data_IF_248259800807
#
_entry.id   IF_248259800807
#
_cell.length_a   1.000
_cell.length_b   1.000
_cell.length_c   1.000
_cell.angle_alpha   90.00
_cell.angle_beta   90.00
_cell.angle_gamma   90.00
#
_symmetry.space_group_name_H-M   'P 1'
#
loop_
_entity.id
_entity.type
_entity.pdbx_description
1 polymer ?
#
# COMPACT_ATOMS: atom_id res chain seq x y z
N UNK A 1 -8.66 18.29 2.63
CA UNK A 1 -8.01 17.64 3.77
C UNK A 1 -6.45 17.49 3.11
N UNK A 2 -5.50 18.54 3.07
CA UNK A 2 -4.20 18.62 2.80
C UNK A 2 -3.05 17.30 3.69
N UNK A 3 -3.33 16.20 3.10
CA UNK A 3 -2.60 15.01 3.44
C UNK A 3 -0.91 15.68 3.38
N UNK A 4 0.24 15.85 4.94
CA UNK A 4 0.91 15.82 5.33
C UNK A 4 1.91 14.49 5.30
N UNK A 5 3.31 14.06 4.86
CA UNK A 5 3.54 12.81 5.39
C UNK A 5 4.61 13.01 6.47
N UNK A 6 4.18 12.21 7.28
CA UNK A 6 4.80 12.50 8.87
C UNK A 6 6.36 11.70 8.43
N UNK A 7 7.12 12.56 7.93
CA UNK A 7 8.85 12.36 7.40
C UNK A 7 9.22 12.87 8.46
N UNK A 8 10.38 12.47 9.22
CA UNK A 8 11.13 12.64 10.63
C UNK A 8 12.33 13.29 9.73
N UNK A 9 13.04 12.66 9.07
CA UNK A 9 14.07 12.59 7.68
C UNK A 9 14.29 14.02 6.56
N UNK A 10 15.22 14.69 6.96
CA UNK A 10 15.72 15.51 5.61
C UNK A 10 15.31 15.26 4.33
N UNK A 11 14.46 16.25 3.58
CA UNK A 11 14.25 15.88 1.95
C UNK A 11 15.34 14.93 1.50
N UNK A 12 16.55 15.35 1.48
CA UNK A 12 17.21 14.61 0.75
C UNK A 12 17.52 13.26 0.92
N UNK A 13 17.79 12.00 1.97
CA UNK A 13 17.20 11.23 2.53
C UNK A 13 15.84 10.45 1.88
N UNK A 14 14.53 11.55 2.15
CA UNK A 14 12.80 10.98 1.65
C UNK A 14 13.46 11.01 -0.27
N UNK A 15 14.40 11.81 -0.69
CA UNK A 15 14.42 11.85 -2.24
C UNK A 15 15.29 10.69 -2.95
N UNK A 16 15.92 9.85 -1.77
CA UNK A 16 17.04 8.89 -2.00
C UNK A 16 15.60 7.94 -1.82
N UNK A 17 14.74 7.79 -1.34
CA UNK A 17 14.49 6.54 -0.99
C UNK A 17 13.27 6.85 -2.30
N UNK A 18 12.36 7.77 -2.78
CA UNK A 18 11.29 7.42 -3.26
C UNK A 18 11.64 7.61 -4.76
N UNK A 19 13.11 7.82 -5.38
CA UNK A 19 13.61 8.27 -6.74
C UNK A 19 13.71 7.32 -7.52
N UNK A 20 13.66 5.66 -6.76
CA UNK A 20 13.42 4.82 -7.57
C UNK A 20 12.01 4.62 -8.16
N UNK A 21 11.03 5.26 -7.60
CA UNK A 21 9.11 4.95 -8.10
C UNK A 21 9.10 6.52 -9.50
N UNK A 22 9.91 7.95 -9.02
CA UNK A 22 10.12 8.25 -9.87
C UNK A 22 10.99 8.07 -11.00
N UNK A 23 12.29 7.27 -11.00
CA UNK A 23 12.68 6.76 -12.22
C UNK A 23 11.52 5.87 -12.99
N UNK A 24 10.74 5.09 -12.10
CA UNK A 24 10.34 4.11 -12.74
C UNK A 24 8.92 5.09 -13.23
N UNK A 25 8.24 6.34 -12.78
CA UNK A 25 7.45 7.00 -12.70
C UNK A 25 7.77 8.06 -14.35
N UNK A 26 9.21 7.65 -14.51
CA UNK A 26 9.74 8.51 -15.82
C UNK A 26 9.42 7.92 -16.81
N UNK A 27 9.86 6.92 -16.65
CA UNK A 27 9.82 5.87 -17.81
C UNK A 27 8.57 5.72 -18.58
N UNK A 28 6.83 6.24 -18.16
CA UNK A 28 5.78 5.71 -18.64
C UNK A 28 5.97 7.42 -19.37
N UNK A 29 6.19 8.59 -18.62
CA UNK A 29 6.08 9.57 -19.42
C UNK A 29 6.68 10.36 -20.01
N UNK A 30 7.92 9.89 -20.71
CA UNK A 30 9.01 9.86 -22.12
C UNK A 30 7.57 10.08 -23.27
N UNK A 31 8.44 10.79 -23.95
CA UNK A 31 8.05 11.01 -25.21
C UNK A 31 9.57 10.68 -25.97
N UNK A 32 8.88 9.31 -27.45
CA UNK A 32 9.49 9.30 -27.99
C UNK A 32 10.43 10.58 -28.71
N UNK A 33 11.56 10.74 -29.13
CA UNK A 33 12.43 11.53 -29.27
C UNK A 33 13.39 11.28 -30.74
N UNK A 34 12.98 9.69 -30.63
CA UNK A 34 13.72 8.89 -32.14
C UNK A 34 14.25 7.76 -32.50
N UNK A 35 14.15 7.26 -31.07
CA UNK A 35 14.09 5.61 -30.94
C UNK A 35 12.84 5.17 -31.24
N UNK A 36 12.19 4.19 -32.33
CA UNK A 36 11.26 3.74 -32.46
C UNK A 36 10.01 3.03 -31.16
N UNK A 37 10.71 3.19 -29.93
CA UNK A 37 9.51 2.71 -28.55
C UNK A 37 9.05 3.98 -28.21
N UNK A 38 8.05 3.79 -28.21
CA UNK A 38 6.82 5.14 -26.97
C UNK A 38 6.59 4.59 -26.49
N UNK A 39 7.25 4.74 -25.04
CA UNK A 39 6.72 3.92 -23.64
C UNK A 39 5.13 4.26 -23.46
N UNK A 40 5.07 5.77 -23.53
CA UNK A 40 3.71 6.46 -23.27
C UNK A 40 2.25 5.40 -23.67
N UNK A 41 2.72 5.01 -25.31
CA UNK A 41 2.28 4.12 -25.80
C UNK A 41 2.01 2.45 -24.92
N UNK A 42 3.00 2.42 -25.01
CA UNK A 42 3.20 1.02 -24.68
C UNK A 42 2.68 0.83 -22.88
N UNK A 43 2.79 1.69 -22.19
CA UNK A 43 2.38 1.96 -21.05
C UNK A 43 0.86 1.91 -21.20
N UNK A 44 0.23 2.65 -21.58
CA UNK A 44 -1.78 2.34 -22.21
C UNK A 44 -2.20 1.13 -22.42
N UNK A 45 -1.20 0.61 -22.76
CA UNK A 45 -1.64 -1.10 -23.98
C UNK A 45 -1.00 -2.09 -23.38
N UNK A 46 -0.40 -1.95 -22.24
CA UNK A 46 0.18 -3.22 -22.22
C UNK A 46 0.48 -3.39 -20.55
N UNK A 47 0.12 -2.75 -19.80
CA UNK A 47 0.58 -1.98 -18.13
C UNK A 47 -0.92 -2.29 -17.63
N UNK A 48 -1.57 -3.35 -17.23
CA UNK A 48 -2.11 -3.54 -15.78
C UNK A 48 -2.07 -2.08 -14.87
N UNK A 49 -2.77 -1.39 -14.96
CA UNK A 49 -2.88 -0.55 -13.32
C UNK A 49 -3.82 -1.21 -12.27
N UNK A 50 -3.11 -1.89 -10.98
CA UNK A 50 -4.33 -1.54 -10.24
C UNK A 50 -4.18 -0.79 -9.55
N UNK A 51 -5.72 -0.91 -9.12
CA UNK A 51 -6.17 -0.12 -8.18
C UNK A 51 -5.00 -0.01 -6.42
N UNK A 52 -4.12 0.79 -6.36
CA UNK A 52 -3.42 0.46 -5.19
C UNK A 52 -4.23 0.57 -3.77
N UNK A 53 -5.15 2.07 -3.95
CA UNK A 53 -5.72 2.07 -2.67
C UNK A 53 -7.05 1.11 -2.25
N UNK A 54 -7.67 0.67 -3.02
CA UNK A 54 -8.22 -0.47 -3.22
C UNK A 54 -7.98 -2.08 -3.06
N UNK A 55 -6.87 -1.79 -3.83
CA UNK A 55 -6.18 -3.39 -4.01
C UNK A 55 -5.27 -3.85 -2.98
N UNK A 56 -4.56 -2.56 -2.66
CA UNK A 56 -3.05 -2.77 -1.71
C UNK A 56 -3.10 -2.15 -0.51
N UNK A 57 -3.83 -0.91 -0.36
CA UNK A 57 -3.76 -0.32 0.74
C UNK A 57 -5.18 0.08 1.31
N UNK A 58 -5.87 -1.53 1.16
CA UNK A 58 -7.17 -2.01 2.13
C UNK A 58 -7.39 -1.02 3.51
N UNK A 59 -6.17 -1.95 4.33
CA UNK A 59 -6.56 -1.10 6.01
C UNK A 59 -6.51 0.73 5.79
N UNK A 60 -5.43 1.22 5.26
CA UNK A 60 -5.54 2.79 5.02
C UNK A 60 -6.44 3.15 4.57
N UNK A 61 -7.15 2.42 3.14
CA UNK A 61 -8.39 2.68 3.16
C UNK A 61 -9.66 2.66 3.91
N UNK A 62 -9.42 1.81 5.09
CA UNK A 62 -10.84 1.51 5.98
C UNK A 62 -10.59 2.63 7.14
N UNK A 63 -9.39 2.98 7.63
CA UNK A 63 -9.40 3.39 9.09
C UNK A 63 -8.47 4.81 8.84
N UNK A 64 -8.16 5.22 7.53
CA UNK A 64 -7.40 6.61 7.19
C UNK A 64 -5.87 6.33 7.24
N UNK A 65 -5.08 7.43 7.04
CA UNK A 65 -3.50 6.91 6.69
C UNK A 65 -3.05 7.56 8.19
N UNK A 66 -3.53 8.44 8.54
CA UNK A 66 -3.06 8.93 10.34
C UNK A 66 -2.95 8.25 11.51
N UNK A 67 -1.81 7.73 11.90
CA UNK A 67 -1.52 7.46 12.86
C UNK A 67 -1.77 5.17 12.59
N UNK A 68 -1.34 4.80 11.14
CA UNK A 68 -2.48 4.02 11.10
C UNK A 68 -1.32 2.45 11.48
N UNK A 69 -0.36 2.92 11.33
CA UNK A 69 1.09 1.72 11.76
C UNK A 69 0.35 1.34 13.16
N UNK A 70 0.20 2.12 14.40
CA UNK A 70 -0.24 1.63 15.70
C UNK A 70 -1.48 1.27 15.82
N UNK A 71 -2.32 2.04 15.25
CA UNK A 71 -3.84 1.71 15.16
C UNK A 71 -4.20 0.09 14.62
N UNK A 72 -3.50 -0.44 13.67
CA UNK A 72 -3.30 -1.64 12.96
C UNK A 72 -3.37 -2.50 13.91
N UNK A 73 -2.13 -2.02 14.10
CA UNK A 73 -0.85 -3.12 15.29
C UNK A 73 -1.98 -3.58 16.28
N UNK A 74 -2.31 -3.00 17.47
CA UNK A 74 -3.64 -2.67 17.92
C UNK A 74 -5.10 -3.53 17.73
N UNK A 75 -5.26 -3.23 16.97
CA UNK A 75 -6.60 -4.09 16.05
C UNK A 75 -6.63 -5.74 15.59
N UNK A 76 -5.37 -5.66 15.11
CA UNK A 76 -4.83 -7.15 14.80
C UNK A 76 -4.06 -7.76 16.00
N UNK A 77 -4.06 -7.11 17.07
CA UNK A 77 -3.89 -8.01 18.26
C UNK A 77 -4.98 -8.02 19.18
N UNK A 78 -5.83 -7.94 18.93
CA UNK A 78 -7.15 -8.21 19.70
C UNK A 78 -7.95 -9.33 19.51
N UNK A 79 -8.02 -9.84 20.62
CA UNK A 79 -8.73 -11.44 20.54
C UNK A 79 -10.20 -11.67 20.25
N UNK A 80 -10.24 -12.47 19.17
CA UNK A 80 -11.36 -13.12 18.85
C UNK A 80 -12.70 -13.37 19.77
N UNK A 81 -12.03 -13.99 21.29
CA UNK A 81 -12.89 -13.97 22.10
C UNK A 81 -13.58 -12.80 22.81
N UNK A 82 -12.65 -11.24 22.35
CA UNK A 82 -12.96 -10.15 23.40
C UNK A 82 -14.79 -9.49 23.08
N UNK A 83 -14.96 -8.66 23.81
CA UNK A 83 -16.36 -8.43 23.72
C UNK A 83 -16.68 -7.83 22.30
N UNK A 84 -17.99 -8.46 21.50
CA UNK A 84 -17.94 -7.87 20.46
C UNK A 84 -19.01 -6.99 20.29
N UNK A 85 -19.46 -6.37 20.93
CA UNK A 85 -19.63 -5.24 21.15
C UNK A 85 -19.27 -3.67 21.16
N UNK A 86 -17.55 -3.75 21.59
CA UNK A 86 -16.68 -3.35 21.53
C UNK A 86 -16.65 -2.64 20.29
N UNK A 87 -16.03 -1.30 20.07
CA UNK A 87 -15.95 -0.59 19.43
C UNK A 87 -14.67 -1.25 18.56
N UNK A 88 -13.57 -1.52 19.53
CA UNK A 88 -12.45 -1.77 18.91
C UNK A 88 -12.59 -3.28 18.47
N UNK A 89 -13.08 -4.39 18.85
CA UNK A 89 -13.64 -5.42 18.34
C UNK A 89 -14.09 -5.55 17.05
N UNK A 90 -15.35 -4.57 17.09
CA UNK A 90 -16.24 -3.85 15.19
C UNK A 90 -15.01 -3.43 14.45
N UNK A 91 -13.96 -2.72 14.70
CA UNK A 91 -12.73 -2.09 13.93
C UNK A 91 -11.88 -3.38 13.18
N UNK A 92 -12.12 -4.00 13.90
CA UNK A 92 -10.41 -5.12 13.77
C UNK A 92 -11.54 -6.17 12.84
N UNK A 93 -13.06 -6.64 13.53
CA UNK A 93 -13.34 -7.15 12.43
C UNK A 93 -13.81 -6.75 11.00
N UNK A 94 -14.03 -5.58 10.97
CA UNK A 94 -14.34 -4.65 9.88
C UNK A 94 -12.88 -4.26 8.90
N UNK A 95 -12.03 -4.23 9.70
CA UNK A 95 -10.50 -4.19 8.94
C UNK A 95 -10.19 -5.86 8.50
N UNK A 96 -10.63 -6.66 9.25
CA UNK A 96 -9.84 -8.03 9.23
C UNK A 96 -10.17 -8.29 7.59
N UNK A 97 -12.21 -8.34 7.60
CA UNK A 97 -12.97 -8.86 6.63
C UNK A 97 -12.59 -8.18 5.41
N UNK A 98 -12.53 -6.15 5.65
CA UNK A 98 -12.22 -6.00 4.24
C UNK A 98 -11.07 -6.13 3.48
N UNK A 99 -9.59 -6.38 4.46
CA UNK A 99 -8.87 -7.21 3.74
C UNK A 99 -8.80 -8.31 2.82
N UNK A 100 -9.31 -9.61 3.70
CA UNK A 100 -9.86 -10.56 2.85
C UNK A 100 -10.60 -10.66 1.78
N UNK A 101 -12.08 -9.85 1.98
CA UNK A 101 -12.76 -10.13 0.51
C UNK A 101 -12.55 -8.90 -0.47
N UNK A 102 -11.63 -7.87 -0.31
CA UNK A 102 -11.96 -6.78 -1.16
C UNK A 102 -10.44 -6.30 -1.00
N UNK A 103 -9.29 -6.60 -0.88
CA UNK A 103 -7.91 -6.49 -1.16
C UNK A 103 -7.43 -7.30 -2.19
N UNK A 104 -6.34 -7.46 -2.56
CA UNK A 104 -5.59 -8.33 -3.10
C UNK A 104 -4.08 -8.76 -2.53
N UNK A 105 -3.67 -7.85 -1.76
CA UNK A 105 -2.60 -7.89 -0.91
C UNK A 105 -2.45 -6.75 -0.15
N UNK A 106 -2.12 -6.66 1.10
CA UNK A 106 -1.81 -5.53 2.13
C UNK A 106 -0.40 -5.00 2.21
N UNK A 107 0.21 -3.95 1.70
CA UNK A 107 1.12 -3.47 1.80
C UNK A 107 1.46 -2.97 3.41
N UNK A 108 2.44 -3.77 4.00
CA UNK A 108 3.11 -3.79 5.14
C UNK A 108 4.48 -3.12 4.69
N UNK A 109 4.08 -1.51 5.33
CA UNK A 109 5.46 -1.06 5.03
C UNK A 109 6.11 -0.83 6.92
N UNK A 110 7.68 -0.61 6.87
CA UNK A 110 8.45 -0.56 7.64
C UNK A 110 8.68 1.34 8.34
N UNK A 111 8.94 1.43 6.33
CA UNK A 111 9.77 3.03 5.75
C UNK A 111 10.97 3.11 7.37
N UNK A 112 11.46 2.40 7.86
CA UNK A 112 13.05 2.32 8.21
C UNK A 112 13.05 3.56 8.66
N UNK A 113 12.82 4.23 9.98
CA UNK A 113 12.99 5.20 10.59
C UNK A 113 12.72 6.78 9.86
N UNK A 114 12.23 6.40 8.61
CA UNK A 114 11.50 7.61 8.05
C UNK A 114 11.03 8.89 8.41
N UNK A 115 9.81 7.72 9.23
CA UNK A 115 8.68 8.80 9.69
C UNK A 115 8.73 8.83 11.54
N UNK A 116 8.08 9.47 11.91
CA UNK A 116 7.95 9.69 13.42
C UNK A 116 7.48 8.86 13.82
N UNK A 117 6.34 8.69 13.03
CA UNK A 117 5.16 7.38 13.55
C UNK A 117 5.58 5.78 13.12
N UNK A 118 5.44 4.85 13.59
CA UNK A 118 6.07 3.52 13.41
C UNK A 118 5.05 3.43 12.80
N UNK A 119 5.14 2.32 11.40
CA UNK A 119 4.49 1.70 10.36
C UNK A 119 4.33 0.17 11.16
N UNK A 120 3.08 -0.95 10.70
CA UNK A 120 2.94 -1.78 10.71
C UNK A 120 3.82 -2.80 11.16
N UNK A 121 4.95 -2.81 9.93
CA UNK A 121 5.96 -3.65 9.57
C UNK A 121 7.10 -3.58 10.67
N UNK A 122 7.31 -2.12 10.85
CA UNK A 122 8.34 -1.83 12.19
C UNK A 122 7.64 -2.65 13.46
N UNK A 123 6.07 -1.84 13.82
CA UNK A 123 5.86 -2.90 15.21
C UNK A 123 5.90 -4.38 15.16
N UNK A 124 5.38 -5.06 14.36
CA UNK A 124 5.35 -6.47 14.34
C UNK A 124 7.31 -6.91 14.11
N UNK A 125 8.19 -6.03 13.68
CA UNK A 125 9.75 -6.38 13.73
C UNK A 125 10.16 -5.96 15.11
N UNK A 126 9.04 -5.09 15.95
CA UNK A 126 9.50 -5.02 17.01
C UNK A 126 9.28 -6.31 18.11
N UNK A 127 8.10 -6.88 17.55
CA UNK A 127 7.42 -7.85 18.86
C UNK A 127 7.05 -8.79 17.96
N UNK A 128 7.63 -9.70 17.85
CA UNK A 128 7.87 -10.86 16.90
C UNK A 128 6.84 -11.63 17.42
N UNK A 129 6.33 -12.70 16.56
CA UNK A 129 5.24 -13.15 17.01
C UNK A 129 3.79 -12.79 17.04
N UNK A 130 3.61 -11.19 17.14
CA UNK A 130 1.90 -10.65 17.66
C UNK A 130 1.37 -10.75 16.05
N UNK A 131 1.99 -10.80 14.99
CA UNK A 131 1.15 -10.67 13.71
C UNK A 131 0.23 -12.05 13.44
N UNK A 132 0.41 -13.20 14.61
CA UNK A 132 -0.06 -13.90 14.27
C UNK A 132 -0.45 -15.23 15.72
N UNK A 133 -0.58 -13.98 17.01
CA UNK A 133 -0.84 -14.45 18.09
C UNK A 133 -2.44 -15.70 18.07
N UNK A 134 -2.14 -16.81 18.29
CA UNK A 134 -3.26 -17.84 18.97
C UNK A 134 -4.84 -16.89 19.28
N UNK A 135 -5.69 -16.51 17.96
CA UNK A 135 -6.63 -16.26 18.70
C UNK A 135 -7.35 -14.92 18.96
N UNK A 136 -6.16 -14.11 17.53
CA UNK A 136 -6.17 -13.33 17.77
C UNK A 136 -6.49 -12.44 15.95
N UNK A 137 -7.23 -11.41 15.55
CA UNK A 137 -7.56 -11.29 14.58
C UNK A 137 -6.02 -11.54 13.67
N UNK A 138 -4.94 -11.20 13.84
CA UNK A 138 -3.78 -11.00 13.00
C UNK A 138 -3.97 -12.42 12.85
N UNK A 139 -3.73 -13.35 13.45
CA UNK A 139 -3.69 -15.17 12.94
C UNK A 139 -5.24 -15.22 12.69
N UNK A 140 -6.39 -14.53 12.21
CA UNK A 140 -7.52 -14.78 11.44
C UNK A 140 -7.02 -14.49 10.14
N UNK A 141 -6.44 -12.81 9.89
CA UNK A 141 -5.93 -12.58 8.77
C UNK A 141 -5.03 -13.52 7.98
N UNK A 142 -3.83 -14.26 8.77
CA UNK A 142 -3.01 -14.89 8.13
C UNK A 142 -2.96 -16.40 7.57
N UNK A 143 -4.34 -16.63 8.39
CA UNK A 143 -5.21 -17.68 8.20
C UNK A 143 -5.93 -17.68 6.75
N UNK A 144 -6.87 -16.75 6.51
CA UNK A 144 -7.18 -16.28 5.61
C UNK A 144 -6.88 -15.45 4.81
N UNK A 145 -5.73 -15.21 4.92
CA UNK A 145 -4.88 -15.21 3.25
C UNK A 145 -4.46 -16.86 3.07
N UNK A 146 -3.77 -17.13 3.58
CA UNK A 146 -3.27 -18.56 3.06
C UNK A 146 -4.19 -19.49 2.74
N UNK A 147 -5.74 -19.84 3.63
CA UNK A 147 -6.45 -20.80 3.20
C UNK A 147 -7.82 -20.62 2.52
N UNK A 148 -8.14 -19.11 2.53
CA UNK A 148 -9.69 -18.99 2.17
C UNK A 148 -9.26 -18.61 0.63
N UNK A 149 -9.98 -19.29 -0.45
CA UNK A 149 -10.43 -18.89 -1.82
C UNK A 149 -11.15 -17.84 -2.23
N UNK A 150 -10.39 -17.04 -2.60
CA UNK A 150 -10.90 -15.89 -3.31
C UNK A 150 -12.11 -15.84 -4.08
N UNK A 151 -13.27 -15.52 -3.63
CA UNK A 151 -14.80 -15.63 -4.99
C UNK A 151 -14.57 -14.51 -5.76
N UNK A 152 -14.02 -13.35 -5.34
CA UNK A 152 -14.30 -12.13 -6.53
C UNK A 152 -13.60 -12.72 -8.26
N UNK A 153 -14.38 -12.21 -9.16
CA UNK A 153 -13.78 -12.49 -10.21
C UNK A 153 -13.06 -11.55 -10.93
N UNK A 154 -13.25 -10.47 -10.57
CA UNK A 154 -11.87 -9.32 -10.78
C UNK A 154 -11.08 -8.37 -9.72
N UNK A 155 -10.00 -8.06 -10.20
CA UNK A 155 -9.60 -7.11 -9.03
C UNK A 155 -10.05 -5.37 -9.77
N UNK A 156 -10.15 -4.43 -8.49
CA UNK A 156 -10.38 -3.12 -8.92
C UNK A 156 -8.64 -2.91 -9.95
N UNK A 157 -9.04 -2.57 -11.03
CA UNK A 157 -8.09 -1.50 -11.92
C UNK A 157 -8.39 -0.28 -12.43
N UNK A 158 -7.44 0.32 -12.72
CA UNK A 158 -7.26 1.61 -13.48
C UNK A 158 -7.38 1.53 -14.91
N UNK A 159 -7.99 2.51 -15.99
CA UNK A 159 -7.14 2.58 -17.26
C UNK A 159 -5.58 3.31 -17.33
N UNK A 160 -4.99 2.74 -17.57
CA UNK A 160 -3.87 2.97 -18.27
C UNK A 160 -3.94 4.38 -18.90
N UNK A 161 -3.90 5.82 -18.47
CA UNK A 161 -4.27 7.01 -19.06
C UNK A 161 -3.29 7.72 -19.66
N UNK A 162 -3.61 8.34 -20.86
CA UNK A 162 -2.32 9.21 -21.26
C UNK A 162 -1.72 9.93 -20.35
N UNK A 163 -0.31 10.28 -19.97
CA UNK A 163 0.26 11.01 -18.99
C UNK A 163 -0.36 12.67 -19.68
N UNK A 164 -0.56 13.53 -18.39
CA UNK A 164 -0.91 15.20 -18.55
C UNK A 164 0.12 15.80 -19.57
N UNK A 165 1.74 15.45 -19.00
CA UNK A 165 2.53 15.69 -19.03
C UNK A 165 3.74 14.89 -19.63
N UNK A 166 4.60 14.82 -20.66
CA UNK A 166 4.91 13.70 -21.35
C UNK A 166 6.25 15.05 -21.01
N UNK A 167 7.91 13.65 -21.06
CA UNK A 167 9.41 14.60 -20.61
C UNK A 167 10.00 14.60 -22.49
N UNK A 168 10.22 15.33 -22.40
CA UNK A 168 11.11 15.36 -23.81
C UNK A 168 12.44 14.51 -23.63
N UNK A 169 12.96 13.27 -24.01
CA UNK A 169 13.92 12.24 -23.49
C UNK A 169 15.24 13.02 -24.22
N UNK A 170 16.27 13.59 -23.41
CA UNK A 170 17.40 13.71 -24.55
C UNK A 170 17.87 15.48 -24.40
N UNK A 171 16.84 16.04 -24.21
CA UNK A 171 16.34 17.93 -23.87
C UNK A 171 18.04 18.42 -23.73
N UNK A 172 18.80 17.71 -23.11
CA UNK A 172 19.98 18.29 -21.95
C UNK A 172 21.02 17.34 -22.73
N UNK A 173 21.02 16.46 -23.38
CA UNK A 173 22.15 15.31 -23.54
C UNK A 173 22.39 15.62 -25.25
N UNK A 174 22.00 16.72 -26.16
CA UNK A 174 22.41 17.19 -26.97
C UNK A 174 23.85 17.62 -27.23
#
# INVERSE_FOLDING_TARGET
>A
MDFRWDWKVPVTQFLEYIAQVLCWQRLYLLRNTGDSFKSSEYWQRNILCIDALNEVWGGERTLGFDGIGPRMYNLLTIRLDADPDSTDYKDAYKLVWRLLSKSSFQKVTRAKNLTYTPHLGTLWDQNEGHDCIPGAFGELLRYGAAHFRQKRENIEHKKACEPRTLIEKGLLEA
#
